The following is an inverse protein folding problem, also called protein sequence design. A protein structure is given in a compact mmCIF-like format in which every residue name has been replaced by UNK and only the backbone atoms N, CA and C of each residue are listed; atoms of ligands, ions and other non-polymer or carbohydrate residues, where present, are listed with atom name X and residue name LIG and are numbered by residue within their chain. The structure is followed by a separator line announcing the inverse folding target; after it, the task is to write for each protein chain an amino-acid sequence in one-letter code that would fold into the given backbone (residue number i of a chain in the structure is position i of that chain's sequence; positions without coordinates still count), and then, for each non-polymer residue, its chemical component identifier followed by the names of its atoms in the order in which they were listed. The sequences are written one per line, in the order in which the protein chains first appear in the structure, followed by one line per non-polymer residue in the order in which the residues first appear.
data_IF_061209665324
#
_entry.id   IF_061209665324
#
_cell.length_a   1.000
_cell.length_b   1.000
_cell.length_c   1.000
_cell.angle_alpha   90.00
_cell.angle_beta   90.00
_cell.angle_gamma   90.00
#
_symmetry.space_group_name_H-M   'P 1'
#
loop_
_entity.id
_entity.type
_entity.pdbx_description
1 polymer ?
#
# COMPACT_ATOMS: atom_id res chain seq x y z
N UNK A 1 -23.37 35.79 -3.65
CA UNK A 1 -23.78 34.44 -4.60
C UNK A 1 -23.09 33.53 -3.59
N UNK A 2 -23.99 32.99 -2.59
CA UNK A 2 -23.61 32.10 -1.33
C UNK A 2 -23.26 30.37 -1.64
N UNK A 3 -21.95 30.20 -2.04
CA UNK A 3 -21.92 28.94 -2.79
C UNK A 3 -21.59 27.86 -0.71
N UNK A 4 -22.91 27.26 -0.96
CA UNK A 4 -22.80 25.94 0.10
C UNK A 4 -22.22 25.02 0.28
N UNK A 5 -21.00 24.24 0.63
CA UNK A 5 -20.57 23.27 0.35
C UNK A 5 -21.20 22.14 0.61
N UNK A 6 -21.22 21.28 -0.31
CA UNK A 6 -22.47 19.69 -0.14
C UNK A 6 -22.27 19.18 0.89
N UNK A 7 -22.79 18.82 1.43
CA UNK A 7 -22.81 18.08 2.37
C UNK A 7 -22.11 16.39 2.01
N UNK A 8 -21.45 15.70 2.60
CA UNK A 8 -21.35 14.41 2.17
C UNK A 8 -22.44 13.72 2.77
N UNK A 9 -23.41 13.15 2.35
CA UNK A 9 -24.19 12.26 2.06
C UNK A 9 -24.47 10.82 2.86
N UNK A 10 -23.98 10.84 4.00
CA UNK A 10 -24.37 9.83 4.92
C UNK A 10 -24.03 8.22 4.10
N UNK A 11 -23.09 7.54 4.29
CA UNK A 11 -22.74 6.39 3.89
C UNK A 11 -24.33 5.56 4.76
N UNK A 12 -24.74 4.70 3.40
CA UNK A 12 -25.66 4.04 4.24
C UNK A 12 -25.23 3.36 5.33
N UNK A 13 -26.02 2.87 6.63
CA UNK A 13 -25.55 2.06 7.55
C UNK A 13 -25.28 0.98 6.79
N UNK A 14 -24.72 -0.72 7.09
CA UNK A 14 -24.50 -1.66 6.67
C UNK A 14 -25.90 -2.77 7.47
N UNK A 15 -26.51 -2.10 8.60
CA UNK A 15 -27.65 -2.51 8.99
C UNK A 15 -28.64 -2.51 8.28
N UNK A 16 -28.95 -1.52 7.23
CA UNK A 16 -30.04 -1.22 6.52
C UNK A 16 -30.59 -2.14 5.36
N UNK A 17 -29.79 -3.03 4.80
CA UNK A 17 -29.49 -3.78 3.35
C UNK A 17 -29.56 -5.24 3.66
N UNK A 18 -30.55 -5.67 4.37
CA UNK A 18 -30.29 -7.42 4.89
C UNK A 18 -31.94 -7.85 4.13
N UNK A 19 -32.00 -8.33 2.86
CA UNK A 19 -32.29 -9.52 2.28
C UNK A 19 -30.96 -10.15 1.98
N UNK A 20 -30.40 -11.55 2.74
CA UNK A 20 -29.52 -12.31 1.94
C UNK A 20 -29.71 -13.23 1.73
N UNK A 21 -30.27 -13.18 0.31
CA UNK A 21 -30.11 -14.57 -0.53
C UNK A 21 -28.93 -15.19 -1.06
N UNK A 22 -28.79 -16.46 -0.96
CA UNK A 22 -27.22 -16.89 -1.28
C UNK A 22 -26.80 -16.99 -3.23
N UNK A 23 -25.63 -17.21 -3.06
CA UNK A 23 -25.31 -17.11 -4.47
C UNK A 23 -25.48 -18.61 -4.99
N UNK A 24 -25.21 -18.73 -6.61
CA UNK A 24 -25.54 -20.33 -6.98
C UNK A 24 -24.51 -21.06 -6.06
N UNK A 25 -23.47 -20.77 -5.65
CA UNK A 25 -22.73 -21.19 -4.84
C UNK A 25 -22.79 -21.32 -3.26
N UNK A 26 -23.77 -20.84 -2.73
CA UNK A 26 -24.24 -20.84 -1.60
C UNK A 26 -23.38 -20.13 -0.69
N UNK A 27 -22.71 -18.39 -1.09
CA UNK A 27 -22.30 -17.68 -0.22
C UNK A 27 -23.38 -16.86 -0.24
N UNK A 28 -23.33 -16.41 0.90
CA UNK A 28 -23.88 -15.08 1.14
C UNK A 28 -23.04 -13.66 1.07
N UNK A 29 -23.73 -12.96 -0.22
CA UNK A 29 -23.03 -11.50 -0.44
C UNK A 29 -22.87 -10.75 0.67
N UNK A 30 -21.70 -10.32 1.51
CA UNK A 30 -21.51 -8.62 2.15
C UNK A 30 -20.33 -8.26 1.08
N UNK A 31 -20.07 -6.91 1.59
CA UNK A 31 -18.78 -6.19 1.46
C UNK A 31 -17.89 -6.51 1.35
N UNK A 32 -17.62 -6.62 2.26
CA UNK A 32 -16.43 -7.69 2.49
C UNK A 32 -15.82 -9.01 1.66
N UNK A 33 -17.17 -9.99 1.17
CA UNK A 33 -16.59 -11.10 0.56
C UNK A 33 -17.02 -10.40 -0.56
N UNK A 34 -17.14 -9.51 -1.01
CA UNK A 34 -16.64 -8.93 -2.43
C UNK A 34 -15.32 -7.93 -2.70
N UNK A 35 -14.79 -7.34 -1.54
CA UNK A 35 -13.56 -6.97 -1.55
C UNK A 35 -12.40 -7.38 -1.30
N UNK A 36 -12.79 -8.98 -0.22
CA UNK A 36 -11.91 -9.99 -0.36
C UNK A 36 -11.56 -10.16 -1.85
N UNK A 37 -12.58 -10.79 -2.49
CA UNK A 37 -12.70 -12.00 -3.58
C UNK A 37 -12.00 -10.67 -4.46
N UNK A 38 -12.23 -9.22 -4.63
CA UNK A 38 -11.84 -8.80 -5.70
C UNK A 38 -10.03 -8.20 -5.51
N UNK A 39 -9.55 -8.08 -4.17
CA UNK A 39 -8.92 -7.99 -4.16
C UNK A 39 -7.34 -9.13 -4.18
N UNK A 40 -8.14 -10.56 -3.75
CA UNK A 40 -7.48 -11.86 -4.87
C UNK A 40 -8.10 -11.81 -5.95
N UNK A 41 -8.38 -11.05 -6.67
CA UNK A 41 -8.36 -11.14 -8.30
C UNK A 41 -7.16 -9.97 -9.05
N UNK A 42 -7.21 -9.14 -7.98
CA UNK A 42 -6.15 -7.64 -8.88
C UNK A 42 -4.92 -8.08 -7.99
N UNK A 43 -4.67 -9.35 -6.87
CA UNK A 43 -3.49 -9.70 -6.78
C UNK A 43 -3.00 -10.59 -7.69
N UNK A 44 -3.86 -11.49 -8.41
CA UNK A 44 -3.59 -12.97 -9.49
C UNK A 44 -3.21 -12.31 -10.95
N UNK A 45 -3.88 -11.21 -11.32
CA UNK A 45 -4.33 -10.55 -12.71
C UNK A 45 -3.77 -9.03 -12.61
N UNK A 46 -4.20 -8.35 -11.85
CA UNK A 46 -4.08 -7.27 -11.84
C UNK A 46 -5.19 -6.29 -11.77
N UNK A 47 -5.10 -4.85 -11.79
CA UNK A 47 -5.84 -3.67 -11.72
C UNK A 47 -6.50 -4.12 -12.81
N UNK A 48 -5.52 -3.76 -14.08
CA UNK A 48 -5.71 -3.54 -15.29
C UNK A 48 -6.94 -4.53 -15.41
N UNK A 49 -6.56 -5.91 -15.39
CA UNK A 49 -7.46 -6.86 -15.74
C UNK A 49 -8.47 -7.47 -14.79
N UNK A 50 -8.84 -6.52 -13.90
CA UNK A 50 -10.23 -6.72 -13.14
C UNK A 50 -11.35 -5.82 -13.78
N UNK A 51 -12.59 -6.87 -13.56
CA UNK A 51 -13.97 -6.90 -14.22
C UNK A 51 -15.22 -7.14 -13.57
N UNK A 52 -15.82 -6.61 -13.77
CA UNK A 52 -17.25 -6.65 -12.53
C UNK A 52 -17.92 -8.20 -13.02
N UNK A 53 -17.68 -8.47 -13.93
CA UNK A 53 -17.83 -9.89 -15.21
C UNK A 53 -17.39 -10.96 -13.92
N UNK A 54 -15.93 -10.67 -14.02
CA UNK A 54 -14.94 -11.79 -13.69
C UNK A 54 -15.22 -11.84 -11.86
N UNK A 55 -15.25 -10.90 -11.64
CA UNK A 55 -15.73 -10.91 -9.91
C UNK A 55 -17.41 -11.46 -9.78
N UNK A 56 -17.98 -11.37 -10.54
CA UNK A 56 -19.23 -12.01 -10.58
C UNK A 56 -18.90 -13.65 -10.72
N UNK A 57 -18.21 -13.76 -11.59
CA UNK A 57 -17.92 -15.43 -11.80
C UNK A 57 -17.20 -16.14 -10.87
N UNK A 58 -16.84 -15.31 -10.09
CA UNK A 58 -15.90 -16.02 -9.15
C UNK A 58 -16.50 -15.43 -7.93
N UNK A 59 -17.60 -15.11 -7.43
CA UNK A 59 -18.46 -15.22 -6.27
C UNK A 59 -19.91 -16.02 -6.38
N UNK A 60 -20.08 -16.52 -7.62
CA UNK A 60 -20.90 -17.01 -8.46
C UNK A 60 -22.52 -16.49 -8.08
N UNK A 61 -22.05 -14.95 -8.71
CA UNK A 61 -23.49 -13.99 -8.65
C UNK A 61 -23.08 -13.15 -9.42
N UNK A 62 -24.58 -12.50 -10.01
CA UNK A 62 -24.91 -11.73 -11.60
C UNK A 62 -24.17 -10.37 -10.94
N UNK A 63 -23.41 -10.13 -11.67
CA UNK A 63 -22.55 -9.02 -12.27
C UNK A 63 -23.36 -7.80 -11.71
N UNK A 64 -24.73 -7.66 -11.74
CA UNK A 64 -25.45 -6.77 -11.35
C UNK A 64 -25.58 -6.63 -9.95
N UNK A 65 -25.25 -7.54 -9.09
CA UNK A 65 -25.60 -8.04 -8.07
C UNK A 65 -24.59 -6.95 -7.42
N UNK A 66 -22.95 -6.29 -7.99
CA UNK A 66 -21.93 -6.21 -7.04
C UNK A 66 -22.66 -4.44 -7.20
N UNK A 67 -23.39 -3.84 -8.39
CA UNK A 67 -23.58 -2.60 -8.27
C UNK A 67 -25.16 -2.54 -6.97
N UNK A 68 -25.25 -3.71 -5.76
CA UNK A 68 -25.97 -3.10 -4.72
C UNK A 68 -25.11 -2.75 -3.85
N UNK A 69 -23.62 -3.09 -3.57
CA UNK A 69 -22.74 -2.70 -2.50
C UNK A 69 -22.29 -1.37 -2.89
N UNK A 70 -22.00 -1.66 -4.30
CA UNK A 70 -20.80 -0.57 -4.56
C UNK A 70 -21.37 0.71 -5.95
N UNK A 71 -21.19 1.55 -6.15
CA UNK A 71 -21.52 2.94 -7.03
C UNK A 71 -21.27 2.68 -8.62
N UNK A 72 -19.81 2.13 -8.49
CA UNK A 72 -18.83 2.18 -10.03
C UNK A 72 -17.80 0.56 -9.34
N UNK A 73 -17.38 0.73 -10.67
CA UNK A 73 -16.24 -0.28 -10.41
C UNK A 73 -14.96 0.38 -9.55
N UNK A 74 -14.64 1.44 -10.38
CA UNK A 74 -14.08 2.59 -9.65
C UNK A 74 -14.35 2.50 -8.00
N UNK A 75 -15.22 3.09 -7.44
CA UNK A 75 -15.97 2.62 -6.09
C UNK A 75 -15.19 1.46 -5.43
N UNK A 76 -15.56 0.54 -6.01
CA UNK A 76 -15.52 -0.94 -5.54
C UNK A 76 -13.68 -1.00 -5.36
N UNK A 77 -12.68 -1.07 -6.30
CA UNK A 77 -11.23 -0.71 -6.62
C UNK A 77 -10.83 0.83 -5.30
N UNK A 78 -11.57 1.47 -5.26
CA UNK A 78 -10.85 2.27 -3.87
C UNK A 78 -11.28 1.78 -2.45
N UNK A 79 -12.68 0.50 -2.43
CA UNK A 79 -12.68 -0.17 -1.57
C UNK A 79 -11.77 -1.32 -1.50
N UNK A 80 -11.32 -1.68 -2.59
CA UNK A 80 -9.97 -2.95 -2.33
C UNK A 80 -8.67 -2.17 -1.99
N UNK A 81 -8.49 -0.88 -2.51
CA UNK A 81 -7.14 -0.02 -2.04
C UNK A 81 -7.37 0.24 -0.27
N UNK A 82 -8.35 0.57 -0.09
CA UNK A 82 -8.62 0.74 1.52
C UNK A 82 -8.11 -0.50 2.29
N UNK A 83 -8.82 -1.35 1.83
CA UNK A 83 -8.76 -2.90 2.53
C UNK A 83 -7.30 -3.23 2.83
N UNK A 84 -6.26 -3.03 1.69
CA UNK A 84 -4.97 -2.91 1.83
C UNK A 84 -4.38 -2.15 2.80
N UNK A 85 -4.95 -1.06 3.25
CA UNK A 85 -4.37 0.00 3.94
C UNK A 85 -4.66 -0.75 5.34
N UNK A 86 -5.94 -1.67 5.68
CA UNK A 86 -6.36 -1.82 6.43
C UNK A 86 -5.26 -2.85 7.46
N UNK A 87 -4.93 -3.69 6.51
CA UNK A 87 -4.17 -5.04 6.32
C UNK A 87 -2.61 -4.45 7.49
N UNK A 88 -2.34 -3.11 6.80
CA UNK A 88 -1.14 -2.87 7.31
C UNK A 88 -0.90 -2.57 8.73
N UNK A 89 -2.28 -1.86 9.24
CA UNK A 89 -2.53 -1.36 10.66
C UNK A 89 -3.21 -3.03 11.08
N UNK A 90 -3.58 -4.29 10.91
CA UNK A 90 -4.11 -4.99 11.35
C UNK A 90 -2.91 -5.58 12.58
N UNK A 91 -3.35 -5.96 13.56
CA UNK A 91 -3.14 -6.58 15.04
C UNK A 91 -1.82 -5.19 15.26
N UNK A 92 -1.67 -4.38 14.83
CA UNK A 92 -1.11 -3.35 15.51
C UNK A 92 -0.86 -2.55 16.40
N UNK A 93 -0.68 -2.30 17.55
CA UNK A 93 -0.82 -1.85 19.04
C UNK A 93 0.14 -0.86 19.41
N UNK A 94 0.40 0.82 19.50
CA UNK A 94 0.99 1.41 19.65
C UNK A 94 2.04 0.88 21.10
N UNK A 95 3.42 0.89 21.33
CA UNK A 95 3.86 1.01 22.48
C UNK A 95 4.53 2.03 22.97
N UNK A 96 4.33 3.35 22.49
CA UNK A 96 4.34 4.65 23.09
C UNK A 96 6.51 5.25 23.02
N UNK A 97 6.60 4.19 22.25
CA UNK A 97 8.02 4.70 21.69
C UNK A 97 7.55 5.10 19.90
N UNK A 98 7.72 6.72 19.76
CA UNK A 98 6.93 6.97 19.02
C UNK A 98 8.07 6.12 17.28
N UNK A 99 9.32 6.27 17.68
CA UNK A 99 10.26 6.06 16.68
C UNK A 99 10.10 4.42 16.46
N UNK A 100 9.74 3.92 17.18
CA UNK A 100 9.79 2.56 17.17
C UNK A 100 8.46 2.04 16.36
N UNK A 101 7.17 2.81 17.11
CA UNK A 101 5.94 2.64 16.42
C UNK A 101 5.61 2.84 15.13
N UNK A 102 6.34 4.38 14.56
CA UNK A 102 6.58 4.51 13.20
C UNK A 102 7.48 3.54 12.05
N UNK A 103 8.48 3.04 12.85
CA UNK A 103 9.15 2.08 11.91
C UNK A 103 8.39 0.79 12.04
N UNK A 104 7.79 0.59 12.54
CA UNK A 104 6.61 -0.88 12.71
C UNK A 104 5.56 -0.66 11.41
N UNK A 105 5.11 0.87 11.43
CA UNK A 105 4.13 0.81 10.82
C UNK A 105 4.65 1.01 9.38
N UNK A 106 5.54 1.76 8.73
CA UNK A 106 5.99 1.74 7.61
C UNK A 106 6.59 0.16 7.19
N UNK A 107 7.79 -0.54 8.10
CA UNK A 107 7.46 -1.98 7.70
C UNK A 107 6.41 -2.53 7.39
N UNK A 108 5.41 -2.84 8.18
CA UNK A 108 3.80 -3.71 8.05
C UNK A 108 3.77 -2.86 6.60
N UNK A 109 3.50 -1.78 6.09
CA UNK A 109 2.85 -1.07 5.29
C UNK A 109 3.66 -1.59 3.72
N UNK A 110 4.84 -1.49 3.61
CA UNK A 110 5.79 -2.05 3.14
C UNK A 110 6.06 -3.64 2.41
N UNK A 111 6.02 -4.40 3.65
CA UNK A 111 5.11 -6.02 3.79
C UNK A 111 4.02 -6.57 3.16
N UNK A 112 3.18 -5.83 3.35
CA UNK A 112 1.67 -6.22 3.07
C UNK A 112 1.96 -5.49 1.66
N UNK A 113 2.23 -4.36 0.92
CA UNK A 113 2.50 -4.31 -0.60
C UNK A 113 2.83 -5.17 -0.80
N UNK A 114 4.02 -5.93 -0.81
CA UNK A 114 4.87 -6.99 -1.36
C UNK A 114 4.38 -8.16 -1.52
N UNK A 115 3.12 -8.36 -0.45
CA UNK A 115 2.42 -9.65 -0.20
C UNK A 115 1.39 -9.40 -1.33
N UNK A 116 1.12 -8.14 -1.96
CA UNK A 116 0.12 -7.70 -2.63
C UNK A 116 0.55 -6.87 -3.80
N UNK A 117 1.16 -7.17 -5.11
CA UNK A 117 1.99 -5.78 -5.75
C UNK A 117 1.49 -5.39 -6.56
N UNK A 118 0.47 -6.54 -7.37
CA UNK A 118 -0.56 -5.44 -8.27
C UNK A 118 -1.44 -4.84 -7.87
N UNK A 119 -2.12 -4.91 -6.71
CA UNK A 119 -2.99 -4.20 -5.52
C UNK A 119 -2.11 -2.79 -5.07
N UNK A 120 -0.59 -3.17 -4.51
CA UNK A 120 -0.11 -1.85 -3.88
C UNK A 120 -0.28 -0.74 -5.37
N UNK A 121 0.65 -0.91 -6.36
CA UNK A 121 -0.25 -0.32 -7.54
C UNK A 121 -1.29 0.44 -7.19
N UNK A 122 -2.41 -0.12 -7.40
CA UNK A 122 -3.46 0.29 -7.54
C UNK A 122 -3.60 1.78 -5.73
N UNK A 123 -3.44 1.03 -4.81
CA UNK A 123 -3.41 1.63 -3.44
C UNK A 123 -2.56 3.18 -3.66
N UNK A 124 -1.62 3.21 -4.24
CA UNK A 124 -0.18 4.17 -3.88
C UNK A 124 -0.68 5.53 -4.46
N UNK A 125 -1.41 5.82 -5.20
CA UNK A 125 -1.68 7.00 -6.10
C UNK A 125 -3.34 7.21 -5.63
N UNK A 126 -3.89 6.57 -5.04
CA UNK A 126 -5.54 7.03 -4.76
C UNK A 126 -5.45 7.24 -2.92
N UNK A 127 -6.42 8.35 -2.87
CA UNK A 127 -7.36 8.62 -1.74
C UNK A 127 -8.49 8.28 -2.27
N UNK A 128 -8.73 7.22 -1.12
CA UNK A 128 -9.54 6.68 -0.51
C UNK A 128 -11.14 6.76 -0.09
N UNK A 129 -10.83 8.22 0.63
CA UNK A 129 -11.69 8.51 1.88
C UNK A 129 -12.79 7.91 2.72
N UNK A 130 -12.06 6.68 2.48
CA UNK A 130 -12.32 5.21 3.58
C UNK A 130 -11.87 5.07 4.80
N UNK A 131 -12.59 4.31 5.51
CA UNK A 131 -12.48 4.15 7.26
C UNK A 131 -11.04 3.56 7.38
N UNK A 132 -10.22 2.54 6.51
CA UNK A 132 -9.11 2.14 6.89
C UNK A 132 -8.22 2.90 6.77
N UNK A 133 -8.34 3.90 5.53
CA UNK A 133 -7.44 5.09 5.31
C UNK A 133 -7.69 6.01 6.26
N UNK A 134 -8.47 6.79 6.88
CA UNK A 134 -8.61 7.36 7.80
C UNK A 134 -8.14 7.20 9.59
N UNK A 135 -7.93 6.12 9.67
CA UNK A 135 -7.47 5.20 10.90
C UNK A 135 -6.26 5.05 10.61
N UNK A 136 -5.37 4.90 9.62
CA UNK A 136 -4.48 4.92 9.47
C UNK A 136 -3.81 6.33 9.32
N UNK A 137 -4.30 7.55 8.82
CA UNK A 137 -3.64 8.96 9.03
C UNK A 137 -4.06 9.43 10.10
N UNK A 138 -5.11 9.18 10.75
CA UNK A 138 -5.54 9.48 12.42
C UNK A 138 -4.15 8.94 13.15
N UNK A 139 -3.86 7.46 13.16
CA UNK A 139 -2.74 6.90 13.75
C UNK A 139 -1.13 7.60 13.98
N UNK A 140 -1.20 7.48 12.48
CA UNK A 140 0.21 8.50 12.18
C UNK A 140 0.38 9.84 12.93
N UNK A 141 -0.72 10.72 12.44
CA UNK A 141 -0.96 11.67 13.14
C UNK A 141 -0.75 11.71 14.57
N UNK A 142 -1.35 10.77 15.25
CA UNK A 142 -1.34 10.66 16.51
C UNK A 142 -0.10 10.15 17.15
N UNK A 143 0.67 9.51 16.71
CA UNK A 143 2.23 8.88 16.97
C UNK A 143 2.93 10.18 17.35
N UNK A 144 2.93 10.98 15.75
CA UNK A 144 4.05 12.74 15.79
C UNK A 144 2.91 13.36 17.47
N UNK A 145 2.13 13.75 17.12
CA UNK A 145 1.62 14.51 18.03
C UNK A 145 1.71 14.48 19.91
N UNK A 146 1.85 12.84 19.83
CA UNK A 146 1.96 12.50 20.48
C UNK A 146 3.40 12.19 21.78
N UNK A 147 3.93 12.04 20.24
CA UNK A 147 5.71 12.60 20.41
C UNK A 147 6.15 13.76 20.67
N UNK A 148 5.75 15.32 20.57
CA UNK A 148 5.58 16.08 20.97
C UNK A 148 6.16 17.46 19.63
N UNK A 149 5.78 16.50 18.22
CA UNK A 149 5.66 17.16 17.35
C UNK A 149 4.70 18.53 17.00
N UNK A 150 5.44 20.17 16.61
CA UNK A 150 4.10 21.05 16.45
C UNK A 150 3.05 20.11 15.50
N UNK A 151 2.12 20.80 15.18
CA UNK A 151 1.13 20.35 13.91
C UNK A 151 1.40 20.61 12.82
N UNK A 152 2.15 21.63 12.34
CA UNK A 152 2.48 22.01 11.23
C UNK A 152 3.67 20.67 10.59
N UNK A 153 4.62 20.87 11.59
CA UNK A 153 5.67 19.58 11.14
C UNK A 153 4.90 18.11 11.33
N UNK A 154 4.08 17.65 12.44
CA UNK A 154 3.25 16.28 12.40
C UNK A 154 3.10 15.84 10.97
N UNK A 155 1.86 17.21 10.64
CA UNK A 155 1.55 16.83 8.77
C UNK A 155 2.38 17.00 8.12
N UNK A 156 3.63 17.68 7.68
CA UNK A 156 4.70 17.48 6.71
C UNK A 156 5.65 16.32 6.92
N UNK A 157 5.85 16.18 7.96
CA UNK A 157 6.58 14.53 8.39
C UNK A 157 5.54 13.19 8.19
N UNK A 158 4.43 13.51 8.60
CA UNK A 158 3.40 12.36 8.17
C UNK A 158 3.47 12.21 6.39
N UNK A 159 3.26 13.24 5.69
CA UNK A 159 3.06 12.99 4.53
C UNK A 159 4.57 12.40 3.90
N UNK A 160 5.69 12.92 4.29
CA UNK A 160 7.36 12.70 3.95
C UNK A 160 7.47 11.14 4.03
N UNK A 161 6.81 10.67 5.18
CA UNK A 161 6.72 9.14 5.65
C UNK A 161 5.66 8.52 4.68
N UNK A 162 4.72 8.79 4.82
CA UNK A 162 3.89 8.03 3.57
C UNK A 162 4.28 7.71 2.50
N UNK A 163 4.53 9.38 1.77
CA UNK A 163 5.19 9.06 0.40
C UNK A 163 6.49 7.99 0.65
N UNK A 164 7.50 7.81 0.95
CA UNK A 164 8.16 7.22 1.18
C UNK A 164 8.06 5.70 0.92
N UNK A 165 7.27 5.43 2.15
CA UNK A 165 6.85 4.19 2.47
C UNK A 165 6.21 3.55 1.17
N UNK A 166 5.52 4.46 0.59
CA UNK A 166 4.40 3.96 -0.65
C UNK A 166 5.31 3.86 -2.11
N UNK A 167 6.64 4.82 -1.95
CA UNK A 167 7.61 4.84 -3.14
C UNK A 167 8.04 3.35 -3.35
N UNK A 168 9.03 3.28 -1.93
CA UNK A 168 9.46 2.36 -2.15
C UNK A 168 8.40 0.77 -2.27
N UNK A 169 7.45 0.47 -1.37
CA UNK A 169 6.32 -0.30 -1.51
C UNK A 169 6.49 -0.75 -3.08
N UNK A 170 5.93 0.72 -3.53
CA UNK A 170 5.79 0.15 -5.56
C UNK A 170 6.79 0.05 -6.13
N UNK A 171 8.18 0.55 -6.19
CA UNK A 171 9.38 0.37 -6.75
C UNK A 171 9.81 -1.25 -6.59
N UNK A 172 9.40 -1.66 -5.20
CA UNK A 172 9.62 -3.25 -4.80
C UNK A 172 8.41 -4.35 -5.63
N UNK A 173 7.16 -3.92 -5.26
CA UNK A 173 6.53 -4.72 -5.97
C UNK A 173 6.43 -4.52 -7.39
N UNK A 174 6.77 -3.47 -8.21
CA UNK A 174 7.03 -3.59 -9.04
C UNK A 174 8.46 -4.76 -9.98
N UNK A 175 9.13 -4.37 -9.05
CA UNK A 175 9.84 -5.38 -9.17
C UNK A 175 9.69 -6.69 -8.99
N UNK A 176 9.09 -7.45 -8.08
CA UNK A 176 8.67 -8.79 -7.66
C UNK A 176 6.93 -8.93 -8.68
N UNK A 177 6.53 -7.93 -9.35
CA UNK A 177 5.23 -7.97 -10.45
C UNK A 177 5.83 -9.37 -11.48
N UNK A 178 7.31 -8.46 -12.03
CA UNK A 178 8.27 -8.98 -13.45
C UNK A 178 8.20 -10.73 -13.14
N UNK A 179 7.78 -10.96 -14.48
CA UNK A 179 8.32 -12.28 -14.91
C UNK A 179 9.76 -13.38 -14.10
N UNK A 180 9.53 -14.00 -13.20
CA UNK A 180 10.93 -14.75 -12.88
C UNK A 180 12.14 -14.81 -13.67
N UNK A 181 12.15 -15.20 -14.94
CA UNK A 181 13.13 -14.92 -16.36
C UNK A 181 13.59 -13.63 -16.26
N UNK A 182 12.97 -12.35 -16.22
CA UNK A 182 13.40 -11.23 -16.22
C UNK A 182 14.10 -10.56 -15.14
N UNK A 183 13.10 -10.93 -13.87
CA UNK A 183 14.23 -10.40 -12.52
C UNK A 183 15.02 -11.39 -12.52
N UNK A 184 15.34 -12.34 -12.96
CA UNK A 184 16.58 -13.17 -12.70
C UNK A 184 17.88 -12.34 -13.82
N UNK A 185 17.83 -11.85 -15.29
CA UNK A 185 18.18 -11.29 -15.83
C UNK A 185 18.70 -9.75 -15.00
N UNK A 186 17.93 -9.36 -14.90
CA UNK A 186 17.96 -7.88 -14.03
C UNK A 186 18.81 -7.93 -12.89
N UNK A 187 18.38 -8.96 -12.15
CA UNK A 187 19.84 -9.28 -10.84
C UNK A 187 21.22 -9.90 -11.20
N UNK A 188 20.79 -10.03 -12.79
CA UNK A 188 22.59 -11.06 -13.05
C UNK A 188 23.77 -9.77 -13.85
N UNK A 189 22.76 -8.71 -14.18
CA UNK A 189 23.57 -7.36 -14.63
C UNK A 189 24.24 -6.89 -13.93
N UNK A 190 23.87 -6.72 -12.68
CA UNK A 190 25.23 -6.89 -11.33
C UNK A 190 26.42 -7.14 -11.69
N UNK A 191 26.37 -8.62 -11.75
CA UNK A 191 27.11 -9.72 -11.55
C UNK A 191 28.40 -9.85 -13.13
N UNK A 192 27.95 -9.18 -14.31
CA UNK A 192 28.04 -9.22 -15.38
C UNK A 192 28.61 -8.35 -15.95
N UNK A 193 27.69 -6.83 -16.15
CA UNK A 193 28.16 -5.80 -16.05
C UNK A 193 28.85 -5.10 -15.28
N UNK A 194 28.54 -4.79 -14.27
CA UNK A 194 28.84 -3.67 -13.27
C UNK A 194 30.00 -4.31 -12.56
N UNK A 195 30.15 -5.74 -12.45
CA UNK A 195 31.49 -6.27 -11.53
C UNK A 195 32.81 -6.28 -13.14
N UNK A 196 32.37 -6.53 -14.00
CA UNK A 196 33.28 -6.71 -15.27
C UNK A 196 34.22 -5.29 -15.48
N UNK A 197 33.32 -4.10 -15.03
CA UNK A 197 33.81 -3.03 -15.34
C UNK A 197 35.42 -2.32 -14.92
N UNK A 198 36.18 -2.18 -15.97
CA UNK A 198 37.45 -1.65 -15.79
C UNK A 198 37.73 -0.84 -14.93
N UNK A 199 38.59 -0.52 -14.10
CA UNK A 199 38.75 0.39 -12.89
C UNK A 199 39.62 1.42 -13.60
N UNK A 200 40.01 1.63 -15.00
CA UNK A 200 40.78 2.64 -15.35
C UNK A 200 39.92 3.72 -15.76
N UNK A 201 38.47 3.04 -16.28
CA UNK A 201 37.46 4.14 -17.05
C UNK A 201 35.95 3.97 -15.98
N UNK A 202 36.15 2.88 -14.86
CA UNK A 202 35.08 2.53 -14.07
C UNK A 202 35.27 3.09 -12.64
N UNK A 203 37.04 3.70 -12.03
CA UNK A 203 37.08 2.97 -10.76
C UNK A 203 36.02 3.16 -9.37
N UNK A 204 35.54 4.08 -9.28
CA UNK A 204 34.25 4.03 -8.32
C UNK A 204 33.29 2.56 -8.46
N UNK A 205 32.90 2.34 -9.38
CA UNK A 205 32.36 1.05 -9.33
C UNK A 205 33.37 -0.25 -9.62
N UNK A 206 34.17 0.12 -10.06
CA UNK A 206 34.93 -1.28 -10.03
C UNK A 206 35.67 -1.50 -8.37
N UNK A 207 36.16 -0.36 -7.65
CA UNK A 207 36.29 -0.53 -5.89
C UNK A 207 34.95 -0.80 -5.50
N UNK A 208 33.79 -0.71 -5.66
CA UNK A 208 32.84 -1.21 -4.74
C UNK A 208 31.75 -2.59 -5.37
N UNK A 209 32.32 -3.03 -6.78
CA UNK A 209 31.08 -3.59 -7.43
C UNK A 209 30.67 -5.30 -6.69
N UNK A 210 31.54 -5.66 -5.64
CA UNK A 210 31.22 -6.84 -5.16
C UNK A 210 30.17 -6.23 -3.72
N UNK A 211 30.07 -5.29 -3.46
CA UNK A 211 29.03 -4.15 -2.36
C UNK A 211 27.66 -4.08 -3.49
N UNK A 212 27.86 -3.64 -4.39
CA UNK A 212 27.21 -3.21 -5.49
C UNK A 212 25.73 -4.04 -5.96
N UNK A 213 26.62 -5.43 -6.24
CA UNK A 213 25.66 -6.54 -6.59
C UNK A 213 25.29 -7.29 -5.09
N UNK A 214 26.31 -7.18 -4.42
CA UNK A 214 25.05 -7.67 -3.29
C UNK A 214 24.42 -6.96 -2.53
N UNK A 215 23.89 -5.54 -2.32
CA UNK A 215 23.27 -4.80 -1.62
C UNK A 215 22.02 -3.98 -2.97
N UNK A 216 22.28 -4.19 -3.94
CA UNK A 216 21.18 -3.87 -5.47
C UNK A 216 20.31 -5.04 -5.54
N UNK A 217 20.50 -5.99 -5.05
CA UNK A 217 19.18 -6.88 -5.18
C UNK A 217 18.07 -7.04 -3.93
N UNK A 218 18.38 -6.20 -2.95
CA UNK A 218 17.43 -5.75 -1.57
C UNK A 218 17.08 -4.65 -1.38
N UNK A 219 15.70 -4.61 -1.11
CA UNK A 219 15.06 -3.15 -0.84
C UNK A 219 15.79 -2.41 -0.08
N UNK A 220 16.21 -1.30 -0.60
CA UNK A 220 16.56 -0.13 -0.02
C UNK A 220 15.95 0.91 1.59
N UNK A 221 14.32 -0.28 1.29
CA UNK A 221 13.70 0.46 2.36
C UNK A 221 13.84 0.35 3.71
N UNK A 222 14.41 -0.28 4.20
CA UNK A 222 14.39 -0.66 5.97
C UNK A 222 15.43 0.58 6.43
N UNK A 223 16.81 0.72 5.50
CA UNK A 223 17.60 1.99 5.56
C UNK A 223 16.73 3.25 5.51
N UNK A 224 16.34 3.77 4.39
CA UNK A 224 15.68 4.69 4.01
C UNK A 224 14.60 5.42 5.14
N UNK A 225 13.64 4.31 5.44
CA UNK A 225 12.75 4.32 6.68
C UNK A 225 13.67 4.78 8.03
N UNK A 226 14.73 3.77 8.38
CA UNK A 226 15.36 4.58 9.51
C UNK A 226 16.27 6.03 9.13
N UNK A 227 16.57 6.39 8.27
CA UNK A 227 17.69 7.59 7.76
C UNK A 227 16.52 8.56 8.06
N UNK A 228 15.10 8.69 7.23
CA UNK A 228 14.07 9.44 7.58
C UNK A 228 13.56 9.85 9.11
N UNK A 229 13.32 8.47 9.84
CA UNK A 229 13.33 8.46 11.31
C UNK A 229 14.33 9.22 11.94
N UNK A 230 15.81 9.27 12.00
CA UNK A 230 16.42 9.41 12.18
C UNK A 230 16.72 11.57 12.20
N UNK A 231 16.40 11.80 11.01
CA UNK A 231 16.27 12.90 10.67
C UNK A 231 15.02 13.84 11.22
N UNK A 232 14.05 13.16 11.73
CA UNK A 232 12.49 13.28 12.38
C UNK A 232 12.92 13.48 13.75
N UNK A 233 14.22 12.68 14.45
CA UNK A 233 14.38 13.02 15.50
C UNK A 233 15.31 13.86 16.24
N UNK A 234 16.28 14.36 14.98
CA UNK A 234 16.82 15.16 15.31
C UNK A 234 16.02 17.12 15.06
N UNK A 235 14.10 16.45 14.85
CA UNK A 235 13.25 17.57 14.28
C UNK A 235 12.60 17.92 15.63
N UNK A 236 12.89 17.07 16.52
CA UNK A 236 11.43 17.15 17.94
C UNK A 236 12.60 18.16 18.83
N UNK A 237 11.44 18.51 19.28
CA UNK A 237 11.33 19.68 20.06
C UNK A 237 12.19 19.65 21.12
N UNK A 238 13.11 19.88 21.66
CA UNK A 238 13.96 19.20 23.28
C UNK A 238 13.01 19.92 24.40
#
# INVERSE_FOLDING_TARGET
MTDRPDRPDRVVPETARRRRRPTKQGTVLSEQVIVDTALRLVGQHGAQAFTVRRLGLALGADPSAIYRYFHSTDDLLLAVADELIGLGLDGWRPTGDWRADLREVGMRIHARSLAHPQAAVLAAYRTTGRANEIRAIETMLGILREAGFPDPDAVSLYHAFIDQALGFAVLDSAALALPATARHADNGVWDTAYRGLSPDTHPHIAATADLLAADMRRSAYPLALDLLLDALAARLPS
#
